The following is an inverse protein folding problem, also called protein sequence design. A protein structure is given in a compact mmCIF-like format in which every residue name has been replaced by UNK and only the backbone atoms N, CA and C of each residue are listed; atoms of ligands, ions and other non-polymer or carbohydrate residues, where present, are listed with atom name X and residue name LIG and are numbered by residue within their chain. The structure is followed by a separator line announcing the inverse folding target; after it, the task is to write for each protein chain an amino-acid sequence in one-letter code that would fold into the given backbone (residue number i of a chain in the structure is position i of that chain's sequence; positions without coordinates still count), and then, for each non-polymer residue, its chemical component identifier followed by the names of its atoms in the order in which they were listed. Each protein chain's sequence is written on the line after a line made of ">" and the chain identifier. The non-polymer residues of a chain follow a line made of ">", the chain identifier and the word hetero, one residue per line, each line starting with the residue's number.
data_IF_733610739129
#
_entry.id   IF_733610739129
#
_cell.length_a   1.000
_cell.length_b   1.000
_cell.length_c   1.000
_cell.angle_alpha   90.00
_cell.angle_beta   90.00
_cell.angle_gamma   90.00
#
_symmetry.space_group_name_H-M   'P 1'
#
loop_
_entity.id
_entity.type
_entity.pdbx_description
1 polymer ?
#
# COMPACT_ATOMS: atom_id res chain seq x y z
N UNK A 1 41.48 4.19 -29.84
CA UNK A 1 40.43 4.89 -29.91
C UNK A 1 39.17 5.22 -29.13
N UNK A 2 39.16 5.97 -28.42
CA UNK A 2 38.25 6.80 -27.22
C UNK A 2 37.13 5.59 -26.74
N UNK A 3 37.37 5.07 -25.29
CA UNK A 3 36.75 4.76 -24.58
C UNK A 3 35.99 5.82 -23.57
N UNK A 4 34.69 6.00 -23.73
CA UNK A 4 34.04 7.00 -22.88
C UNK A 4 33.82 6.24 -21.39
N UNK A 5 34.08 6.71 -20.29
CA UNK A 5 33.85 6.56 -19.09
C UNK A 5 33.76 7.94 -18.41
N UNK A 6 32.08 7.97 -18.16
CA UNK A 6 31.83 8.56 -17.22
C UNK A 6 31.54 8.31 -16.19
N UNK A 7 32.83 8.42 -15.04
CA UNK A 7 32.48 8.46 -13.67
C UNK A 7 32.83 9.74 -13.03
N UNK A 8 31.37 10.63 -12.70
CA UNK A 8 31.43 11.70 -11.87
C UNK A 8 29.81 11.86 -11.64
N UNK A 9 28.83 11.45 -11.97
CA UNK A 9 27.82 11.40 -11.54
C UNK A 9 26.87 10.71 -10.37
N UNK A 10 27.65 9.63 -9.96
CA UNK A 10 27.04 9.10 -9.13
C UNK A 10 27.20 9.16 -7.46
N UNK A 11 28.00 10.30 -7.02
CA UNK A 11 28.59 10.36 -5.74
C UNK A 11 28.18 11.52 -5.12
N UNK A 12 27.76 12.89 -6.24
CA UNK A 12 26.75 14.21 -5.47
C UNK A 12 25.38 14.17 -5.41
N UNK A 13 24.43 12.94 -5.68
CA UNK A 13 22.94 13.07 -5.72
C UNK A 13 22.28 12.65 -4.45
N UNK A 14 23.62 12.07 -3.59
CA UNK A 14 23.20 11.52 -2.71
C UNK A 14 23.15 12.83 -0.65
N UNK A 15 23.22 13.76 -1.15
CA UNK A 15 23.99 14.87 -0.30
C UNK A 15 23.21 16.28 -0.14
N UNK A 16 22.22 16.56 -0.94
CA UNK A 16 21.58 17.73 -1.17
C UNK A 16 19.75 17.52 -1.14
N UNK A 17 19.49 17.19 -0.04
CA UNK A 17 18.46 17.87 0.45
C UNK A 17 18.44 18.48 2.08
N UNK A 18 18.74 19.80 2.04
CA UNK A 18 18.50 20.07 3.50
C UNK A 18 18.36 21.61 3.37
N UNK A 19 17.05 21.95 2.86
CA UNK A 19 16.59 23.03 2.31
C UNK A 19 16.35 23.77 3.74
N UNK A 20 16.77 25.18 4.30
CA UNK A 20 17.04 26.24 5.03
C UNK A 20 15.39 26.75 4.71
N UNK A 21 14.99 27.13 5.93
CA UNK A 21 13.75 28.35 5.89
C UNK A 21 13.86 29.57 6.70
N UNK A 22 13.95 30.82 6.15
CA UNK A 22 13.73 32.03 6.51
C UNK A 22 12.76 32.23 7.33
N UNK A 23 12.93 32.65 8.72
CA UNK A 23 11.79 33.57 9.47
C UNK A 23 11.52 34.74 8.46
N UNK A 24 10.19 35.56 9.12
CA UNK A 24 9.60 36.78 9.19
C UNK A 24 8.02 36.74 10.13
N UNK A 25 8.85 37.51 10.59
CA UNK A 25 7.26 37.81 11.65
C UNK A 25 6.69 39.03 11.51
N UNK A 26 5.74 39.66 12.31
CA UNK A 26 5.07 40.75 12.57
C UNK A 26 3.44 41.32 11.77
N UNK A 27 2.46 42.20 11.99
CA UNK A 27 1.69 42.17 13.82
C UNK A 27 0.85 42.86 13.06
N UNK A 28 -0.31 42.57 13.53
CA UNK A 28 -1.85 43.78 13.93
C UNK A 28 -1.75 44.90 13.44
N UNK A 29 -3.50 45.51 13.11
CA UNK A 29 -4.59 45.60 14.05
C UNK A 29 -5.25 46.77 13.32
N UNK A 30 -6.73 46.62 13.32
CA UNK A 30 -7.81 46.74 14.36
C UNK A 30 -8.78 47.43 13.72
N UNK A 31 -9.99 47.09 13.53
CA UNK A 31 -11.40 47.70 14.10
C UNK A 31 -11.88 48.51 13.39
N UNK A 32 -13.05 49.38 12.87
CA UNK A 32 -14.42 49.28 13.68
C UNK A 32 -15.38 49.55 12.74
N UNK A 33 -16.74 49.07 13.36
CA UNK A 33 -18.32 49.46 13.46
C UNK A 33 -18.96 50.13 11.87
N UNK A 34 -20.08 49.10 12.01
CA UNK A 34 -21.31 48.93 12.44
C UNK A 34 -22.07 50.41 11.83
N UNK A 35 -23.54 49.79 10.92
CA UNK A 35 -24.41 50.59 11.16
C UNK A 35 -25.90 49.93 10.64
N UNK A 36 -26.97 49.65 11.54
CA UNK A 36 -27.96 48.82 12.12
C UNK A 36 -28.97 49.45 11.11
N UNK A 37 -30.29 48.87 10.86
CA UNK A 37 -31.21 48.96 11.44
C UNK A 37 -32.59 47.69 10.33
N UNK A 38 -32.95 46.55 10.87
CA UNK A 38 -34.37 46.03 11.84
C UNK A 38 -35.34 46.89 10.79
N UNK A 39 -36.99 45.87 10.34
CA UNK A 39 -36.60 44.76 10.67
C UNK A 39 -38.55 43.95 9.77
N UNK A 40 -38.40 42.90 10.01
CA UNK A 40 -39.59 42.35 10.00
C UNK A 40 -39.91 40.85 10.72
N UNK A 41 -40.35 40.50 12.05
CA UNK A 41 -39.99 39.25 12.68
C UNK A 41 -41.16 38.33 11.86
N UNK A 42 -40.32 37.11 11.95
CA UNK A 42 -41.58 35.71 12.95
C UNK A 42 -40.43 34.84 13.26
N UNK A 43 -40.18 34.05 14.90
CA UNK A 43 -39.63 33.34 15.75
C UNK A 43 -39.77 32.62 15.05
N UNK A 44 -38.40 31.62 15.18
CA UNK A 44 -37.39 30.98 16.17
C UNK A 44 -38.17 30.24 16.65
N UNK A 45 -37.76 28.57 17.05
CA UNK A 45 -37.21 28.18 18.06
C UNK A 45 -36.57 27.00 17.57
N UNK A 46 -35.20 26.31 17.18
CA UNK A 46 -34.39 25.09 17.74
C UNK A 46 -34.70 23.43 17.24
N UNK A 47 -34.32 23.28 16.46
CA UNK A 47 -33.89 22.15 16.27
C UNK A 47 -32.30 21.83 15.92
N UNK A 48 -31.55 21.69 16.98
CA UNK A 48 -30.40 21.05 16.74
C UNK A 48 -30.80 19.15 16.14
N UNK A 49 -30.30 19.70 14.64
CA UNK A 49 -30.59 17.95 14.01
C UNK A 49 -29.77 17.17 14.59
N UNK A 50 -29.64 16.46 15.80
CA UNK A 50 -28.87 15.26 15.85
C UNK A 50 -28.46 14.73 14.56
N UNK A 51 -26.93 14.55 14.56
CA UNK A 51 -25.64 13.99 14.13
C UNK A 51 -26.80 12.88 13.66
N UNK A 52 -27.42 12.24 12.94
CA UNK A 52 -27.69 10.70 12.66
C UNK A 52 -26.18 10.16 12.51
N UNK A 53 -25.71 9.23 13.19
CA UNK A 53 -25.16 8.25 13.45
C UNK A 53 -25.46 7.34 12.33
N UNK A 54 -25.81 7.05 10.85
CA UNK A 54 -25.46 6.48 9.93
C UNK A 54 -24.49 7.46 8.96
N UNK A 55 -24.01 7.50 9.10
CA UNK A 55 -22.38 7.84 7.80
C UNK A 55 -22.65 6.34 7.40
N UNK A 56 -23.42 5.34 6.08
CA UNK A 56 -23.46 4.74 5.41
C UNK A 56 -22.08 4.56 5.21
N UNK A 57 -21.42 3.67 5.58
CA UNK A 57 -19.93 3.32 4.61
C UNK A 57 -20.61 3.42 3.40
N UNK A 58 -20.07 4.03 2.14
CA UNK A 58 -20.26 4.09 1.41
C UNK A 58 -19.90 2.70 0.57
N UNK A 59 -20.46 1.98 -0.33
CA UNK A 59 -19.97 0.84 -0.38
C UNK A 59 -19.32 1.36 -1.94
N UNK A 60 -18.36 0.38 -2.06
CA UNK A 60 -17.77 0.74 -3.70
C UNK A 60 -16.30 -0.45 -3.80
N UNK A 61 -16.22 -0.86 -4.57
CA UNK A 61 -15.33 -2.43 -5.24
C UNK A 61 -13.87 -1.79 -4.78
N UNK A 62 -13.35 -2.90 -4.17
CA UNK A 62 -12.28 -2.42 -3.46
C UNK A 62 -11.47 -3.69 -3.92
N UNK A 63 -10.11 -2.93 -4.24
CA UNK A 63 -8.72 -4.30 -4.50
C UNK A 63 -8.95 -5.74 -3.62
N UNK A 64 -9.05 -7.10 -3.89
CA UNK A 64 -8.46 -7.96 -2.96
C UNK A 64 -6.98 -7.90 -2.81
N UNK A 65 -6.83 -8.44 -0.83
CA UNK A 65 -5.21 -8.21 -0.63
C UNK A 65 -4.75 -9.65 0.24
N UNK A 66 -4.02 -10.42 -0.45
CA UNK A 66 -3.33 -11.44 0.96
C UNK A 66 -1.98 -10.55 0.64
N UNK A 67 -1.15 -10.78 2.20
CA UNK A 67 -0.45 -10.19 2.67
C UNK A 67 0.63 -11.54 3.05
N UNK A 68 1.87 -11.25 2.69
CA UNK A 68 2.88 -12.33 2.73
C UNK A 68 4.29 -11.83 3.62
N UNK A 69 5.26 -12.72 4.02
CA UNK A 69 6.48 -12.44 4.27
C UNK A 69 7.24 -13.36 4.08
N UNK A 70 8.73 -13.19 3.83
CA UNK A 70 9.76 -14.56 3.91
C UNK A 70 10.26 -14.52 4.97
N UNK A 71 10.59 -15.53 5.40
CA UNK A 71 11.08 -16.02 6.58
C UNK A 71 12.31 -16.07 5.79
N UNK A 72 14.02 -15.51 6.66
CA UNK A 72 15.10 -16.46 6.68
C UNK A 72 15.79 -16.30 7.44
N UNK A 73 16.29 -17.55 8.37
CA UNK A 73 16.64 -17.97 9.12
C UNK A 73 18.52 -16.91 9.63
N UNK A 74 18.84 -16.78 8.36
CA UNK A 74 19.95 -16.08 8.91
C UNK A 74 20.07 -14.80 9.34
N UNK A 75 18.85 -13.95 9.49
CA UNK A 75 18.61 -12.46 9.93
C UNK A 75 18.45 -12.36 11.21
N UNK A 76 19.15 -11.62 11.79
CA UNK A 76 19.21 -11.01 13.26
C UNK A 76 18.05 -10.43 13.37
N UNK A 77 17.20 -10.60 14.53
CA UNK A 77 15.95 -10.40 14.82
C UNK A 77 14.92 -10.61 14.22
N UNK A 78 14.94 -11.82 13.50
CA UNK A 78 13.93 -12.11 12.66
C UNK A 78 12.52 -12.54 13.19
N UNK A 79 12.59 -12.84 14.66
CA UNK A 79 11.30 -13.41 14.87
C UNK A 79 10.44 -11.78 15.55
N UNK A 80 11.41 -11.10 16.20
CA UNK A 80 10.42 -9.85 16.18
C UNK A 80 9.74 -9.14 14.91
N UNK A 81 10.75 -9.06 13.57
CA UNK A 81 10.32 -9.34 12.27
C UNK A 81 9.22 -9.71 11.92
N UNK A 82 8.73 -10.70 11.76
CA UNK A 82 7.64 -11.98 11.94
C UNK A 82 6.50 -11.48 12.48
N UNK A 83 6.94 -11.14 13.60
CA UNK A 83 5.70 -10.71 14.81
C UNK A 83 5.07 -9.66 14.52
N UNK A 84 6.08 -9.00 14.73
CA UNK A 84 5.73 -7.33 14.03
C UNK A 84 4.41 -7.03 12.52
N UNK A 85 5.17 -7.73 11.45
CA UNK A 85 4.43 -8.38 10.65
C UNK A 85 2.91 -8.77 10.48
N UNK A 86 3.38 -10.14 11.72
CA UNK A 86 1.47 -10.87 11.61
C UNK A 86 0.84 -9.99 12.46
N UNK A 87 0.97 -9.23 13.26
CA UNK A 87 0.15 -8.19 13.91
C UNK A 87 0.25 -6.68 13.38
N UNK A 88 0.15 -6.89 12.54
CA UNK A 88 0.08 -5.45 11.58
C UNK A 88 -1.12 -5.29 11.22
N UNK A 89 -2.15 -4.55 11.14
CA UNK A 89 -3.43 -4.31 10.72
C UNK A 89 -3.14 -4.34 9.17
N UNK A 90 -4.32 -5.13 9.12
CA UNK A 90 -4.48 -5.09 7.75
C UNK A 90 -4.79 -4.19 6.85
N UNK A 91 -4.69 -3.76 5.81
CA UNK A 91 -4.38 -2.62 4.92
C UNK A 91 -6.17 -2.21 4.91
N UNK A 92 -7.52 -1.12 5.28
CA UNK A 92 -8.79 -1.41 5.30
C UNK A 92 -8.77 -0.95 3.88
N UNK A 93 -8.21 0.09 3.00
CA UNK A 93 -8.36 0.37 1.47
C UNK A 93 -8.35 -0.96 0.70
N UNK A 94 -8.52 -2.19 1.26
CA UNK A 94 -8.44 -3.56 0.51
C UNK A 94 -9.36 -4.38 1.04
N UNK A 95 -10.31 -5.52 0.39
CA UNK A 95 -10.80 -6.24 0.75
C UNK A 95 -9.67 -7.66 1.38
N UNK A 96 -10.13 -8.19 2.76
CA UNK A 96 -9.37 -9.24 3.08
C UNK A 96 -8.93 -10.37 2.55
N UNK A 97 -8.22 -10.63 1.42
CA UNK A 97 -8.69 -12.19 0.83
C UNK A 97 -7.25 -13.04 1.21
N UNK A 98 -6.81 -12.71 2.70
CA UNK A 98 -5.84 -13.57 2.66
C UNK A 98 -6.37 -15.23 3.11
N UNK A 99 -5.48 -16.02 2.31
CA UNK A 99 -5.86 -17.56 2.06
C UNK A 99 -4.47 -18.27 2.37
N UNK A 100 -4.10 -19.23 3.23
CA UNK A 100 -3.13 -20.15 3.65
C UNK A 100 -2.12 -19.65 4.61
N UNK A 101 -1.25 -19.73 4.45
CA UNK A 101 0.24 -19.22 5.26
C UNK A 101 0.24 -17.76 4.42
N UNK A 102 0.72 -17.24 5.86
CA UNK A 102 1.28 -15.64 5.72
C UNK A 102 2.84 -15.68 5.45
N UNK A 103 3.62 -16.43 5.46
CA UNK A 103 4.96 -16.89 4.85
C UNK A 103 5.45 -18.23 4.82
N UNK A 104 6.78 -18.16 4.23
CA UNK A 104 7.66 -19.20 4.19
C UNK A 104 8.97 -19.05 4.04
N UNK A 105 9.70 -20.31 4.58
CA UNK A 105 11.27 -19.74 4.36
C UNK A 105 11.76 -20.02 3.27
N UNK A 106 12.83 -19.15 2.58
CA UNK A 106 13.30 -18.91 1.73
C UNK A 106 14.71 -19.77 1.56
N UNK A 107 15.43 -20.68 2.71
CA UNK A 107 16.40 -21.84 2.84
C UNK A 107 15.51 -23.13 2.03
N UNK A 108 14.56 -23.41 2.11
CA UNK A 108 13.67 -24.42 1.13
C UNK A 108 13.56 -24.35 -0.48
N UNK A 109 13.82 -23.14 -0.65
CA UNK A 109 14.27 -22.74 -2.12
C UNK A 109 15.16 -21.75 -2.53
N UNK A 110 16.55 -22.49 -2.32
CA UNK A 110 17.37 -21.99 -2.30
C UNK A 110 17.98 -21.89 -4.12
N UNK A 111 17.67 -23.82 -4.42
CA UNK A 111 18.00 -23.74 -6.03
C UNK A 111 17.32 -22.00 -6.84
N UNK A 112 16.30 -21.80 -6.69
CA UNK A 112 15.89 -20.84 -7.25
C UNK A 112 15.86 -19.75 -7.57
N UNK A 113 17.00 -19.40 -6.08
CA UNK A 113 17.64 -18.15 -5.83
C UNK A 113 19.10 -18.37 -6.46
N UNK A 114 19.36 -19.31 -6.67
CA UNK A 114 21.01 -19.76 -7.67
C UNK A 114 20.97 -19.39 -8.76
N UNK A 115 19.76 -19.74 -9.20
CA UNK A 115 19.47 -20.20 -10.85
C UNK A 115 19.36 -18.45 -11.63
N UNK A 116 19.30 -17.73 -10.80
CA UNK A 116 19.31 -15.78 -11.07
C UNK A 116 20.68 -14.66 -11.32
N UNK A 117 21.39 -15.96 -10.80
CA UNK A 117 22.92 -15.68 -11.13
C UNK A 117 24.02 -15.39 -12.16
N UNK A 118 23.09 -15.65 -13.43
CA UNK A 118 24.12 -15.79 -14.48
C UNK A 118 23.63 -14.55 -15.81
N UNK A 119 23.16 -13.66 -14.99
CA UNK A 119 22.44 -12.18 -15.91
C UNK A 119 22.99 -10.72 -15.06
N UNK A 120 22.91 -10.55 -14.28
CA UNK A 120 23.24 -9.05 -12.93
C UNK A 120 24.35 -9.50 -11.91
N UNK A 121 25.05 -8.45 -12.18
CA UNK A 121 25.94 -8.45 -11.00
C UNK A 121 25.07 -8.19 -9.61
N UNK A 122 25.58 -9.11 -8.83
CA UNK A 122 24.47 -9.45 -7.98
C UNK A 122 25.21 -8.26 -6.57
N UNK A 123 24.33 -7.43 -7.00
CA UNK A 123 24.26 -6.79 -5.60
C UNK A 123 22.94 -6.66 -5.09
N UNK A 124 21.39 -7.38 -5.47
CA UNK A 124 20.25 -7.56 -4.81
C UNK A 124 19.87 -8.62 -5.28
N UNK A 125 19.32 -9.51 -3.89
CA UNK A 125 18.99 -10.69 -4.18
C UNK A 125 17.75 -10.58 -4.91
N UNK A 126 17.19 -11.25 -5.77
CA UNK A 126 15.60 -11.25 -6.21
C UNK A 126 15.35 -12.46 -6.23
N UNK A 127 14.04 -12.34 -5.26
CA UNK A 127 13.01 -13.50 -4.85
C UNK A 127 12.12 -13.78 -5.92
N UNK A 128 11.81 -13.64 -6.31
CA UNK A 128 11.00 -13.70 -7.83
C UNK A 128 10.45 -14.93 -8.00
N UNK A 129 11.82 -15.38 -8.35
CA UNK A 129 11.87 -17.28 -8.90
C UNK A 129 11.30 -18.16 -7.39
N UNK A 130 11.79 -17.81 -6.23
CA UNK A 130 11.51 -18.58 -4.81
C UNK A 130 10.17 -18.85 -4.68
N UNK A 131 9.80 -16.91 -4.88
CA UNK A 131 8.20 -16.82 -4.48
C UNK A 131 7.27 -17.52 -5.64
N UNK A 132 7.44 -17.31 -6.71
CA UNK A 132 6.81 -17.85 -7.59
C UNK A 132 6.73 -19.57 -7.72
N UNK A 133 8.08 -20.15 -7.12
CA UNK A 133 7.97 -21.70 -6.83
C UNK A 133 6.81 -22.03 -5.75
N UNK A 134 7.04 -21.31 -4.38
CA UNK A 134 6.55 -21.48 -3.60
C UNK A 134 4.78 -21.49 -3.45
N UNK A 135 4.32 -20.18 -4.76
CA UNK A 135 3.12 -20.21 -5.23
C UNK A 135 2.40 -21.35 -6.00
N UNK A 136 3.31 -21.92 -7.03
CA UNK A 136 2.92 -22.95 -7.00
C UNK A 136 2.89 -24.78 -6.55
N UNK A 137 3.49 -24.59 -5.20
CA UNK A 137 3.71 -25.90 -4.22
C UNK A 137 2.54 -25.64 -3.69
N UNK A 138 2.30 -24.68 -3.26
CA UNK A 138 1.14 -24.47 -2.23
C UNK A 138 -0.23 -24.09 -3.08
N UNK A 139 -0.14 -23.96 -4.31
CA UNK A 139 -1.79 -23.66 -5.10
C UNK A 139 -2.06 -22.51 -4.62
N UNK A 140 -1.02 -21.59 -4.01
CA UNK A 140 -1.75 -20.38 -3.91
C UNK A 140 -2.83 -19.73 -4.59
N UNK A 141 -2.85 -19.34 -5.73
CA UNK A 141 -3.66 -18.89 -7.12
C UNK A 141 -4.89 -20.17 -6.89
N UNK A 142 -4.88 -21.38 -6.79
CA UNK A 142 -6.20 -21.92 -6.99
C UNK A 142 -7.23 -21.75 -5.33
N UNK A 143 -6.15 -21.13 -3.94
CA UNK A 143 -6.93 -20.99 -2.96
C UNK A 143 -7.66 -19.31 -2.73
N UNK A 144 -6.87 -19.13 -3.29
CA UNK A 144 -7.61 -17.75 -3.98
C UNK A 144 -8.79 -17.71 -5.06
N UNK A 145 -8.87 -18.41 -5.57
CA UNK A 145 -10.18 -18.67 -6.52
C UNK A 145 -11.17 -19.15 -5.81
N UNK A 146 -10.85 -19.93 -5.16
CA UNK A 146 -11.35 -20.80 -4.24
C UNK A 146 -12.09 -20.27 -3.20
N UNK A 147 -11.77 -19.45 -2.70
CA UNK A 147 -12.18 -18.13 -1.84
C UNK A 147 -13.01 -17.20 -2.24
N UNK A 148 -12.55 -16.78 -3.81
CA UNK A 148 -13.36 -16.22 -4.50
C UNK A 148 -14.85 -16.49 -4.94
N UNK A 149 -14.86 -17.87 -5.03
CA UNK A 149 -16.40 -18.85 -5.29
C UNK A 149 -16.66 -19.85 -4.10
N UNK A 150 -16.30 -19.37 -2.68
CA UNK A 150 -16.76 -19.95 -1.69
C UNK A 150 -16.75 -21.47 -1.53
N UNK A 151 -15.42 -21.90 -1.82
CA UNK A 151 -15.98 -23.59 -2.60
C UNK A 151 -15.94 -24.35 -1.17
N UNK A 152 -16.46 -25.40 -1.17
CA UNK A 152 -17.17 -26.46 -0.16
C UNK A 152 -15.90 -27.22 -0.58
N UNK A 153 -16.04 -27.94 0.79
CA UNK A 153 -15.18 -28.93 1.13
C UNK A 153 -15.05 -30.38 0.10
N UNK A 154 -16.50 -30.70 -0.74
CA UNK A 154 -17.47 -31.65 -1.58
C UNK A 154 -16.62 -30.73 -2.91
N UNK A 155 -15.86 -29.24 -2.66
CA UNK A 155 -15.85 -28.66 -3.59
C UNK A 155 -16.60 -27.64 -4.73
N UNK A 156 -18.21 -28.19 -4.57
CA UNK A 156 -19.08 -26.80 -4.76
C UNK A 156 -18.63 -25.17 -4.18
N UNK A 157 -19.38 -24.62 -5.66
CA UNK A 157 -19.27 -23.36 -5.95
C UNK A 157 -19.81 -22.39 -5.08
N UNK A 158 -19.93 -20.97 -5.25
CA UNK A 158 -20.82 -19.99 -4.68
C UNK A 158 -20.71 -18.79 -5.06
N UNK A 159 -21.64 -17.77 -5.84
CA UNK A 159 -20.89 -16.30 -6.06
C UNK A 159 -21.12 -15.47 -5.66
N UNK A 160 -21.77 -15.67 -3.48
CA UNK A 160 -22.15 -14.98 -2.89
C UNK A 160 -20.88 -14.12 -2.65
N UNK A 161 -19.92 -14.23 -2.08
CA UNK A 161 -18.66 -13.45 -2.03
C UNK A 161 -18.13 -12.55 -3.13
N UNK A 162 -18.37 -13.03 -4.20
CA UNK A 162 -18.48 -11.78 -5.78
C UNK A 162 -19.81 -11.02 -5.79
N UNK A 163 -20.96 -10.76 -5.25
CA UNK A 163 -22.25 -10.59 -4.81
C UNK A 163 -21.39 -9.55 -3.75
N UNK A 164 -21.43 -10.09 -2.78
CA UNK A 164 -21.05 -8.97 -1.81
C UNK A 164 -20.13 -8.14 -2.10
N UNK A 165 -18.90 -8.32 -2.76
CA UNK A 165 -17.56 -7.26 -3.01
C UNK A 165 -18.04 -6.27 -4.41
N UNK A 166 -19.00 -6.78 -4.90
CA UNK A 166 -19.42 -6.08 -6.19
C UNK A 166 -20.02 -4.29 -5.93
N UNK A 167 -20.54 -4.63 -4.84
CA UNK A 167 -20.97 -3.19 -4.71
C UNK A 167 -22.59 -2.81 -5.19
N UNK A 168 -23.34 -3.96 -5.32
CA UNK A 168 -24.18 -3.85 -5.94
C UNK A 168 -25.33 -3.29 -4.74
N UNK A 169 -26.62 -2.31 -5.72
CA UNK A 169 -27.23 -1.59 -4.42
C UNK A 169 -28.59 -2.38 -3.67
N UNK A 170 -28.94 -2.05 -2.75
CA UNK A 170 -30.27 -2.60 -2.32
C UNK A 170 -31.66 -2.83 -3.37
N UNK A 171 -31.82 -1.71 -3.93
CA UNK A 171 -32.48 -1.53 -5.06
C UNK A 171 -32.35 -2.43 -6.08
N UNK A 172 -31.09 -3.26 -6.71
CA UNK A 172 -30.83 -4.35 -6.92
C UNK A 172 -30.85 -5.61 -6.19
N UNK A 173 -31.36 -5.50 -4.68
CA UNK A 173 -31.77 -6.62 -3.95
C UNK A 173 -33.01 -7.06 -4.85
N UNK A 174 -33.74 -7.11 -6.02
CA UNK A 174 -34.77 -8.34 -6.43
C UNK A 174 -33.18 -8.85 -7.12
N UNK A 175 -32.31 -9.15 -6.79
CA UNK A 175 -31.22 -10.09 -7.07
C UNK A 175 -31.70 -11.94 -6.50
N UNK A 176 -32.42 -11.98 -5.56
CA UNK A 176 -32.69 -13.44 -5.16
C UNK A 176 -33.40 -13.91 -6.65
N UNK A 177 -34.45 -12.79 -7.19
CA UNK A 177 -35.27 -13.23 -8.23
C UNK A 177 -34.22 -13.41 -9.76
N UNK A 178 -33.50 -12.18 -9.57
CA UNK A 178 -32.53 -12.08 -11.06
C UNK A 178 -31.53 -13.29 -10.64
N UNK A 179 -30.77 -14.32 -9.71
CA UNK A 179 -29.92 -14.85 -9.55
C UNK A 179 -30.73 -16.21 -10.63
N UNK A 180 -31.96 -16.44 -10.45
CA UNK A 180 -32.42 -17.46 -11.35
C UNK A 180 -32.76 -17.30 -13.10
N UNK A 181 -32.51 -15.70 -13.38
CA UNK A 181 -31.93 -15.14 -15.13
C UNK A 181 -30.54 -15.32 -15.53
N UNK A 182 -30.67 -15.82 -16.29
CA UNK A 182 -29.40 -15.58 -17.73
C UNK A 182 -28.71 -14.30 -17.08
N UNK A 183 -29.39 -13.50 -17.22
CA UNK A 183 -28.89 -12.08 -17.14
C UNK A 183 -28.25 -11.66 -15.66
N UNK A 184 -29.10 -12.32 -14.78
CA UNK A 184 -28.25 -12.07 -13.26
C UNK A 184 -27.04 -12.60 -13.24
N UNK A 185 -26.69 -14.04 -13.74
CA UNK A 185 -25.79 -14.70 -13.86
C UNK A 185 -24.49 -14.34 -14.29
N UNK A 186 -25.10 -13.42 -15.74
CA UNK A 186 -23.80 -12.67 -16.58
C UNK A 186 -23.40 -11.68 -15.86
N UNK A 187 -24.31 -10.61 -15.18
CA UNK A 187 -23.52 -9.47 -14.10
C UNK A 187 -22.74 -10.06 -13.33
N UNK A 188 -22.81 -11.25 -12.89
CA UNK A 188 -22.41 -12.06 -11.72
C UNK A 188 -20.66 -11.92 -11.94
N UNK A 189 -20.82 -12.62 -12.86
CA UNK A 189 -19.29 -12.97 -14.23
C UNK A 189 -18.60 -12.23 -14.40
N UNK A 190 -19.35 -11.01 -15.29
CA UNK A 190 -18.74 -9.58 -15.27
C UNK A 190 -18.05 -8.89 -14.21
N UNK A 191 -18.74 -8.86 -13.12
CA UNK A 191 -18.58 -8.64 -11.85
C UNK A 191 -16.78 -9.49 -11.33
N UNK A 192 -17.59 -10.66 -11.17
CA UNK A 192 -16.37 -11.09 -10.65
C UNK A 192 -14.65 -10.97 -12.18
N UNK A 193 -15.39 -10.82 -13.19
CA UNK A 193 -13.77 -10.53 -14.11
C UNK A 193 -13.10 -9.62 -13.76
N UNK A 194 -13.81 -8.21 -12.90
CA UNK A 194 -13.40 -6.89 -12.65
C UNK A 194 -12.36 -7.08 -11.53
N UNK A 195 -13.23 -7.63 -10.78
CA UNK A 195 -13.03 -7.49 -8.93
C UNK A 195 -12.18 -9.32 -8.80
N UNK A 196 -11.95 -10.12 -9.43
CA UNK A 196 -10.62 -11.02 -9.28
C UNK A 196 -9.52 -10.86 -9.68
N UNK A 197 -9.65 -10.28 -11.07
CA UNK A 197 -8.59 -9.73 -11.14
C UNK A 197 -7.83 -8.46 -10.58
N UNK A 198 -8.46 -7.51 -10.16
CA UNK A 198 -8.01 -7.14 -8.76
C UNK A 198 -7.82 -7.44 -7.84
N UNK A 199 -6.68 -9.01 -7.33
CA UNK A 199 -6.83 -9.37 -6.14
C UNK A 199 -5.35 -9.10 -6.36
N UNK A 200 -4.94 -9.43 -5.35
CA UNK A 200 -2.76 -8.54 -5.46
C UNK A 200 -2.72 -9.65 -4.18
N UNK A 201 -1.21 -10.15 -4.68
CA UNK A 201 -0.61 -10.57 -3.24
C UNK A 201 0.81 -9.67 -2.87
N UNK A 202 1.00 -9.53 -1.99
CA UNK A 202 2.63 -8.52 -1.64
C UNK A 202 3.38 -9.16 -0.89
N UNK A 203 4.17 -9.81 -1.43
CA UNK A 203 4.90 -10.79 -0.63
C UNK A 203 6.40 -9.86 -0.13
N UNK A 204 6.18 -9.45 1.05
CA UNK A 204 6.99 -8.70 2.31
C UNK A 204 8.82 -9.39 2.04
N UNK A 205 10.28 -8.90 2.03
CA UNK A 205 11.33 -8.95 2.52
C UNK A 205 11.96 -8.17 3.32
N UNK A 206 12.10 -8.29 4.71
CA UNK A 206 12.58 -7.25 5.53
C UNK A 206 13.96 -7.90 6.26
N UNK A 207 15.28 -6.87 6.19
CA UNK A 207 16.42 -7.14 6.52
C UNK A 207 16.75 -6.35 7.79
N UNK A 208 16.98 -6.58 9.03
CA UNK A 208 17.87 -5.76 9.89
C UNK A 208 19.30 -5.70 9.72
N UNK A 209 19.90 -4.31 8.99
CA UNK A 209 21.03 -4.00 8.58
C UNK A 209 21.80 -3.43 9.31
N UNK A 210 23.16 -3.65 10.18
CA UNK A 210 23.97 -2.61 10.85
C UNK A 210 24.09 -1.27 9.84
N UNK A 211 24.20 0.06 10.36
CA UNK A 211 24.44 0.70 9.67
C UNK A 211 26.23 1.13 9.41
N UNK A 212 27.02 0.55 10.22
CA UNK A 212 28.68 0.79 10.28
C UNK A 212 29.12 -0.59 8.56
N UNK A 213 28.15 -1.59 8.98
CA UNK A 213 28.93 -2.49 7.82
C UNK A 213 28.55 -2.07 6.63
N UNK A 214 27.40 -0.95 6.69
CA UNK A 214 27.47 -0.61 5.39
C UNK A 214 28.17 0.40 4.57
N UNK A 215 28.53 1.14 5.86
CA UNK A 215 29.20 2.46 5.69
C UNK A 215 30.41 2.29 5.18
N UNK A 216 30.77 1.25 6.11
CA UNK A 216 32.49 1.21 6.08
C UNK A 216 32.69 0.73 4.49
N UNK A 217 31.85 -0.14 4.10
CA UNK A 217 31.65 -0.89 2.48
C UNK A 217 32.11 0.88 1.61
N UNK A 218 31.48 1.49 1.81
CA UNK A 218 30.85 2.76 1.02
C UNK A 218 32.44 3.66 1.24
N UNK A 219 32.47 3.77 2.77
CA UNK A 219 33.60 4.35 2.88
C UNK A 219 34.67 4.10 2.14
N UNK A 220 35.27 2.88 2.06
CA UNK A 220 36.09 2.39 1.71
C UNK A 220 36.52 2.70 0.24
N UNK A 221 35.08 2.17 -0.69
CA UNK A 221 35.25 2.78 -1.86
C UNK A 221 35.46 4.54 -2.62
N UNK A 222 34.80 4.77 -1.33
CA UNK A 222 35.17 6.48 -1.03
C UNK A 222 36.56 7.07 -1.11
N UNK A 223 37.55 6.25 -0.37
CA UNK A 223 38.29 6.49 -0.09
C UNK A 223 39.79 6.02 -1.51
N UNK A 224 39.54 4.95 -2.18
CA UNK A 224 39.84 4.63 -2.94
C UNK A 224 39.46 5.40 -4.11
N UNK A 225 38.34 6.20 -4.18
CA UNK A 225 38.29 7.02 -5.24
C UNK A 225 38.94 8.64 -5.25
N UNK A 226 38.74 8.54 -3.70
CA UNK A 226 39.59 9.75 -3.48
C UNK A 226 41.02 9.75 -3.71
N UNK A 227 41.94 8.41 -3.55
CA UNK A 227 42.90 8.63 -4.02
C UNK A 227 42.95 9.06 -5.78
N UNK A 228 42.54 8.91 -6.39
CA UNK A 228 42.53 9.11 -7.90
C UNK A 228 42.12 10.81 -7.84
N UNK A 229 42.12 11.25 -6.71
CA UNK A 229 41.98 12.91 -7.05
C UNK A 229 43.25 13.38 -7.13
N UNK A 230 43.46 15.03 -7.71
CA UNK A 230 45.12 15.88 -7.15
C UNK A 230 45.21 15.51 -5.79
N UNK A 231 46.31 15.99 -5.47
CA UNK A 231 46.95 15.83 -4.12
C UNK A 231 46.34 16.90 -3.25
N UNK A 232 46.01 18.16 -3.67
CA UNK A 232 45.76 19.51 -2.87
C UNK A 232 44.15 18.85 -2.41
N UNK A 233 43.62 18.61 -3.21
CA UNK A 233 42.07 17.71 -3.15
C UNK A 233 41.77 16.27 -2.36
N UNK A 234 42.54 15.95 -1.78
CA UNK A 234 42.61 14.06 -1.19
C UNK A 234 42.13 14.58 0.02
N UNK A 235 42.79 15.85 0.97
CA UNK A 235 41.90 15.63 2.29
C UNK A 235 41.35 15.79 2.36
N UNK A 236 40.72 17.14 1.86
CA UNK A 236 39.11 17.70 1.92
C UNK A 236 38.39 16.69 1.17
N UNK A 237 38.25 15.72 0.18
CA UNK A 237 38.09 14.57 -0.14
C UNK A 237 37.77 13.40 0.82
N UNK A 238 38.79 12.91 1.41
CA UNK A 238 38.70 12.14 2.89
C UNK A 238 37.86 12.42 3.83
N UNK A 239 38.31 13.72 4.37
CA UNK A 239 37.41 14.33 5.38
C UNK A 239 35.76 14.67 5.29
N UNK A 240 35.16 15.07 3.94
CA UNK A 240 34.01 14.58 3.72
C UNK A 240 33.45 13.55 4.03
N UNK A 241 34.30 12.47 3.14
CA UNK A 241 33.75 11.04 3.29
C UNK A 241 33.73 10.45 4.45
N UNK A 242 34.92 10.86 5.34
CA UNK A 242 34.90 10.49 7.03
C UNK A 242 33.77 11.23 7.64
N UNK A 243 33.46 12.13 7.65
CA UNK A 243 32.24 12.75 8.05
C UNK A 243 30.81 12.31 8.23
N UNK A 244 30.46 11.90 6.59
CA UNK A 244 29.49 11.00 5.75
C UNK A 244 29.67 9.87 6.87
N UNK A 245 30.80 9.20 6.62
CA UNK A 245 30.99 8.08 7.41
C UNK A 245 30.29 7.85 8.77
N UNK A 246 30.69 8.83 10.09
CA UNK A 246 30.68 8.83 11.34
C UNK A 246 29.02 9.10 11.26
N UNK A 247 28.44 9.95 10.57
CA UNK A 247 27.16 10.01 10.49
C UNK A 247 26.12 8.79 10.00
N UNK A 248 26.73 8.04 9.17
CA UNK A 248 25.99 6.70 8.48
C UNK A 248 26.24 6.09 8.93
N UNK A 249 27.14 5.68 9.87
CA UNK A 249 28.06 4.59 10.46
C UNK A 249 26.40 4.02 11.55
N UNK A 250 26.14 5.43 12.36
CA UNK A 250 25.24 5.56 13.34
C UNK A 250 24.17 4.56 13.41
N UNK A 251 23.98 3.60 14.36
CA UNK A 251 22.22 2.49 14.25
C UNK A 251 22.31 1.59 13.61
N UNK A 252 20.65 1.35 13.14
CA UNK A 252 20.84 0.09 12.28
C UNK A 252 19.53 1.01 11.09
N UNK A 253 19.34 -0.15 10.15
CA UNK A 253 18.35 -0.16 9.81
C UNK A 253 17.50 -1.39 9.24
N UNK A 254 16.13 -0.85 8.80
CA UNK A 254 15.46 -2.10 8.01
C UNK A 254 14.87 -1.55 6.81
N UNK A 255 15.46 -2.78 6.15
CA UNK A 255 15.18 -2.61 4.62
C UNK A 255 14.16 -3.59 4.28
N UNK A 256 13.46 -2.59 3.68
CA UNK A 256 11.94 -3.82 3.01
C UNK A 256 12.04 -3.76 1.75
N UNK A 257 11.56 -4.89 0.86
CA UNK A 257 11.42 -5.28 -0.29
C UNK A 257 10.32 -5.76 -0.71
N UNK A 258 9.02 -5.01 -1.34
CA UNK A 258 7.78 -5.46 -1.84
C UNK A 258 7.58 -6.22 -2.73
N UNK A 259 7.11 -7.39 -3.29
CA UNK A 259 7.10 -7.95 -4.47
C UNK A 259 5.44 -7.80 -4.74
N UNK A 260 5.21 -7.23 -5.63
CA UNK A 260 3.57 -7.19 -6.16
C UNK A 260 2.90 -8.02 -6.97
N UNK A 261 2.33 -8.98 -6.94
CA UNK A 261 2.05 -10.13 -7.91
C UNK A 261 0.19 -9.63 -8.19
N UNK A 262 -0.58 -9.63 -9.14
CA UNK A 262 -1.76 -9.70 -9.45
C UNK A 262 -2.54 -11.19 -9.47
N UNK A 263 -3.48 -11.40 -9.35
CA UNK A 263 -4.31 -12.66 -10.23
C UNK A 263 -4.48 -12.29 -11.63
N UNK A 264 -3.97 -13.57 -12.34
CA UNK A 264 -4.24 -13.41 -13.46
C UNK A 264 -5.87 -14.16 -14.06
N UNK A 265 -6.78 -13.42 -13.58
CA UNK A 265 -8.35 -13.89 -14.53
C UNK A 265 -8.57 -13.08 -15.87
N UNK A 266 -9.06 -13.64 -16.87
CA UNK A 266 -9.33 -13.03 -17.92
C UNK A 266 -10.25 -14.08 -18.66
N UNK A 267 -11.11 -13.76 -19.22
CA UNK A 267 -12.33 -14.28 -20.24
C UNK A 267 -11.40 -16.47 -20.23
N UNK A 268 -10.89 -16.57 -21.35
CA UNK A 268 -10.70 -17.59 -21.33
C UNK A 268 -10.00 -18.38 -20.28
N UNK A 269 -9.63 -17.65 -19.04
CA UNK A 269 -9.29 -18.86 -17.53
C UNK A 269 -11.22 -18.71 -17.19
N UNK A 270 -11.71 -18.00 -17.13
CA UNK A 270 -13.42 -17.81 -16.78
C UNK A 270 -14.07 -19.07 -17.36
N UNK A 271 -13.81 -19.18 -19.11
CA UNK A 271 -14.77 -19.96 -19.59
C UNK A 271 -14.06 -21.27 -19.19
N UNK A 272 -13.01 -21.95 -19.00
CA UNK A 272 -12.27 -23.16 -18.65
C UNK A 272 -13.26 -23.36 -17.25
N UNK A 273 -12.77 -22.51 -16.64
CA UNK A 273 -13.12 -22.70 -15.24
C UNK A 273 -14.84 -23.18 -15.25
N UNK A 274 -15.71 -22.11 -15.50
CA UNK A 274 -16.53 -22.57 -15.80
C UNK A 274 -17.84 -24.06 -16.50
N UNK A 275 -17.15 -24.26 -17.45
CA UNK A 275 -17.32 -25.38 -18.27
C UNK A 275 -16.77 -26.57 -17.87
N UNK A 276 -15.32 -26.73 -17.10
CA UNK A 276 -14.59 -27.58 -17.15
C UNK A 276 -14.68 -28.06 -15.01
N UNK A 277 -15.03 -26.91 -14.16
CA UNK A 277 -14.66 -26.98 -13.18
C UNK A 277 -15.69 -26.77 -12.30
N UNK A 278 -16.62 -25.45 -12.64
CA UNK A 278 -17.88 -25.37 -12.04
C UNK A 278 -18.86 -26.29 -11.33
N UNK A 279 -19.66 -26.30 -10.47
CA UNK A 279 -19.92 -27.51 -9.86
C UNK A 279 -20.90 -26.60 -8.86
N UNK A 280 -22.12 -26.98 -8.43
CA UNK A 280 -22.72 -26.10 -7.21
C UNK A 280 -23.27 -27.40 -6.18
N UNK A 281 -23.57 -27.17 -5.24
CA UNK A 281 -24.54 -27.74 -4.13
C UNK A 281 -25.07 -28.60 -4.31
N UNK A 282 -26.46 -28.43 -5.76
CA UNK A 282 -27.13 -29.55 -6.08
C UNK A 282 -26.57 -30.44 -7.03
N UNK A 283 -24.97 -30.00 -8.04
CA UNK A 283 -25.09 -30.87 -8.72
C UNK A 283 -22.99 -31.43 -8.49
N UNK A 284 -23.17 -32.29 -7.59
CA UNK A 284 -21.20 -32.35 -7.36
C UNK A 284 -21.05 -33.51 -8.30
N UNK A 285 -19.86 -33.26 -8.69
CA UNK A 285 -19.08 -33.86 -9.37
C UNK A 285 -17.54 -34.19 -9.34
N UNK A 286 -17.22 -35.39 -8.90
CA UNK A 286 -16.18 -35.53 -8.26
C UNK A 286 -14.57 -35.48 -9.23
N UNK A 287 -14.93 -35.52 -10.30
CA UNK A 287 -14.14 -35.56 -11.53
C UNK A 287 -13.91 -33.85 -12.10
N UNK A 288 -15.11 -32.79 -11.75
CA UNK A 288 -14.26 -31.58 -12.05
C UNK A 288 -13.75 -31.16 -10.31
N UNK A 289 -14.48 -31.74 -9.44
CA UNK A 289 -12.89 -31.65 -8.41
C UNK A 289 -12.00 -32.00 -8.16
N UNK A 290 -11.61 -32.91 -9.18
CA UNK A 290 -10.12 -33.67 -9.41
C UNK A 290 -9.27 -32.13 -10.55
N UNK A 291 -10.28 -32.08 -11.35
CA UNK A 291 -9.72 -30.98 -12.14
C UNK A 291 -8.91 -29.71 -11.62
N UNK A 292 -10.23 -29.16 -10.87
CA UNK A 292 -10.07 -27.74 -10.09
C UNK A 292 -8.77 -27.85 -9.31
N UNK A 293 -8.70 -29.25 -8.14
CA UNK A 293 -7.49 -29.28 -7.01
C UNK A 293 -6.44 -29.71 -7.96
N UNK A 294 -6.20 -29.95 -8.87
CA UNK A 294 -4.94 -30.47 -9.72
C UNK A 294 -4.54 -29.31 -10.63
N UNK A 295 -5.15 -28.62 -11.23
CA UNK A 295 -5.38 -27.30 -12.31
C UNK A 295 -3.93 -26.55 -11.83
N UNK A 296 -3.22 -26.13 -13.20
CA UNK A 296 -2.45 -25.32 -13.07
C UNK A 296 -2.57 -24.17 -14.04
N UNK A 297 -4.13 -24.13 -14.27
CA UNK A 297 -5.15 -22.58 -14.61
C UNK A 297 -4.36 -21.35 -13.86
N UNK A 298 -4.73 -21.12 -12.91
CA UNK A 298 -5.01 -20.01 -12.14
C UNK A 298 -2.85 -19.67 -11.51
N UNK A 299 -3.13 -18.19 -11.85
CA UNK A 299 -1.49 -17.95 -11.99
C UNK A 299 -1.92 -16.54 -11.47
N UNK A 300 -0.64 -16.20 -10.82
CA UNK A 300 0.04 -14.80 -9.77
C UNK A 300 1.27 -14.39 -11.03
N UNK A 301 0.92 -13.24 -11.84
CA UNK A 301 1.58 -12.38 -12.53
C UNK A 301 2.53 -11.42 -11.62
N UNK A 302 3.81 -11.47 -11.68
CA UNK A 302 4.54 -10.68 -10.72
C UNK A 302 4.28 -9.08 -11.60
N UNK A 303 4.11 -8.14 -10.93
CA UNK A 303 4.45 -6.53 -11.37
C UNK A 303 5.45 -5.83 -11.49
N UNK A 304 5.89 -5.93 -10.66
CA UNK A 304 7.20 -5.93 -9.94
C UNK A 304 7.29 -5.70 -8.48
N UNK A 305 8.45 -4.75 -8.38
CA UNK A 305 8.82 -4.55 -6.71
C UNK A 305 9.01 -3.33 -6.33
N UNK A 306 9.11 -3.20 -4.57
CA UNK A 306 9.56 -1.45 -4.57
C UNK A 306 10.35 -1.79 -3.24
N UNK A 307 11.39 -1.05 -2.96
CA UNK A 307 12.12 -0.97 -1.60
C UNK A 307 12.54 0.33 -1.42
N UNK A 308 11.84 0.01 0.11
CA UNK A 308 12.74 0.97 1.56
C UNK A 308 13.31 0.88 2.47
N UNK A 309 13.70 1.97 3.22
CA UNK A 309 14.31 2.21 3.95
C UNK A 309 14.29 2.82 5.39
N UNK A 310 13.95 1.90 6.00
CA UNK A 310 13.70 2.58 7.74
C UNK A 310 14.92 2.41 8.65
N UNK A 311 15.03 3.92 8.46
CA UNK A 311 16.25 4.40 9.76
C UNK A 311 16.07 4.21 11.53
N UNK A 312 17.12 3.87 12.13
CA UNK A 312 17.15 3.82 13.56
C UNK A 312 18.14 4.20 13.89
N UNK A 313 18.33 5.53 14.49
CA UNK A 313 19.42 6.59 15.02
C UNK A 313 19.65 6.16 16.74
N UNK A 314 19.01 5.84 17.00
CA UNK A 314 19.10 5.55 18.56
C UNK A 314 19.01 3.48 19.45
N UNK A 315 19.67 3.36 19.28
CA UNK A 315 19.90 1.90 19.71
C UNK A 315 21.05 1.85 20.87
N UNK A 316 21.42 3.01 21.66
CA UNK A 316 22.22 2.90 22.36
C UNK A 316 21.85 2.33 23.87
N UNK A 317 22.74 2.20 24.75
CA UNK A 317 22.82 1.35 25.93
C UNK A 317 21.45 1.23 27.06
N UNK A 318 20.77 2.95 26.88
CA UNK A 318 19.69 3.19 27.45
C UNK A 318 18.36 3.01 26.94
N UNK A 319 18.48 2.61 25.58
CA UNK A 319 16.80 2.57 25.05
C UNK A 319 16.19 1.45 25.44
N UNK A 320 15.44 2.01 26.69
CA UNK A 320 13.78 1.11 27.81
C UNK A 320 13.13 0.41 27.01
N UNK A 321 13.50 0.27 25.50
CA UNK A 321 12.41 -0.33 24.78
C UNK A 321 12.93 -0.51 22.96
N UNK A 322 13.98 -1.36 23.14
CA UNK A 322 14.58 -1.58 21.77
C UNK A 322 13.62 -2.70 20.92
N UNK A 323 12.77 -3.25 21.58
CA UNK A 323 11.94 -3.99 20.39
C UNK A 323 11.06 -2.92 20.00
N UNK A 324 10.34 -2.13 20.73
CA UNK A 324 9.11 -1.10 20.52
C UNK A 324 9.76 -0.29 18.82
N UNK A 325 10.98 0.22 19.29
CA UNK A 325 12.14 1.02 18.01
C UNK A 325 11.69 0.00 16.58
N UNK A 326 12.16 -1.09 17.07
CA UNK A 326 12.30 -1.67 15.57
C UNK A 326 10.96 -2.40 15.04
N UNK A 327 9.93 -2.54 16.16
CA UNK A 327 8.56 -2.96 15.64
C UNK A 327 7.82 -1.56 14.88
N UNK A 328 8.30 -0.57 15.40
CA UNK A 328 8.01 0.90 14.75
C UNK A 328 8.43 1.03 13.77
N UNK A 329 10.21 0.80 13.43
CA UNK A 329 10.85 0.88 12.12
C UNK A 329 10.14 0.01 11.09
N UNK A 330 9.87 -1.40 11.35
CA UNK A 330 9.22 -2.36 10.49
C UNK A 330 8.23 -2.05 9.93
N UNK A 331 7.37 -1.60 10.74
CA UNK A 331 5.62 -0.68 10.32
C UNK A 331 6.12 -0.26 9.17
N UNK A 332 6.32 1.00 9.74
CA UNK A 332 7.03 2.21 8.78
C UNK A 332 7.29 1.76 7.70
N UNK A 333 8.46 0.53 7.46
CA UNK A 333 8.92 0.11 6.42
C UNK A 333 7.87 -0.70 5.57
N UNK A 334 7.10 -1.31 6.22
CA UNK A 334 6.06 -2.11 5.37
C UNK A 334 5.23 -0.94 4.80
N UNK A 335 4.60 -0.33 5.63
CA UNK A 335 3.91 1.02 5.39
C UNK A 335 4.42 1.62 3.74
N UNK A 336 5.79 2.00 3.82
CA UNK A 336 6.28 2.97 3.00
C UNK A 336 6.40 2.28 1.51
N UNK A 337 6.95 0.72 1.40
CA UNK A 337 6.99 -0.09 0.07
C UNK A 337 5.46 -0.35 0.00
N UNK A 338 4.46 -0.54 0.37
CA UNK A 338 3.13 -0.11 -0.02
C UNK A 338 2.68 1.23 -0.25
N UNK A 339 3.03 2.14 -0.31
CA UNK A 339 2.89 3.59 -0.38
C UNK A 339 3.00 3.67 -1.93
N UNK A 340 4.87 3.44 -1.63
CA UNK A 340 5.59 3.13 -3.48
C UNK A 340 4.81 2.31 -4.54
N UNK A 341 4.34 1.17 -3.81
CA UNK A 341 3.63 0.51 -4.31
C UNK A 341 2.44 0.74 -5.73
N UNK A 342 2.09 1.85 -4.71
CA UNK A 342 0.27 2.18 -5.11
C UNK A 342 0.53 3.41 -5.82
N UNK A 343 1.53 3.95 -5.55
CA UNK A 343 2.57 5.27 -6.69
C UNK A 343 2.65 4.62 -8.17
N UNK A 344 3.51 3.73 -7.93
CA UNK A 344 4.17 3.40 -9.35
C UNK A 344 2.91 2.53 -10.07
N UNK A 345 2.30 1.32 -9.42
CA UNK A 345 1.58 0.53 -9.57
C UNK A 345 0.24 0.75 -9.96
N UNK A 346 -0.54 1.61 -11.36
CA UNK A 346 -1.78 2.21 -11.14
C UNK A 346 -3.31 0.84 -10.66
N UNK A 347 -3.48 -0.72 -11.56
CA UNK A 347 -3.98 -1.38 -10.94
C UNK A 347 -3.72 -1.62 -9.36
N UNK A 348 -3.20 -1.54 -8.57
CA UNK A 348 -3.06 -1.99 -7.24
C UNK A 348 -3.20 0.08 -6.21
N UNK A 349 -3.56 0.84 -7.38
CA UNK A 349 -4.28 2.26 -6.38
C UNK A 349 -5.28 1.95 -5.79
N UNK A 350 -5.28 2.45 -4.22
CA UNK A 350 -6.83 2.53 -3.54
C UNK A 350 -7.13 3.40 -4.16
N UNK A 351 -8.71 3.49 -3.67
CA UNK A 351 -10.04 4.60 -3.86
C UNK A 351 -10.19 4.54 -2.33
N UNK A 352 -10.80 6.20 -2.35
CA UNK A 352 -11.48 6.69 -0.93
C UNK A 352 -12.03 7.55 -1.22
N UNK A 353 -13.60 7.14 -0.48
CA UNK A 353 -14.31 7.92 -0.71
C UNK A 353 -14.08 9.38 -0.02
N UNK A 354 -15.06 10.70 -1.00
CA UNK A 354 -14.98 11.90 0.13
C UNK A 354 -15.73 11.84 1.36
N UNK A 355 -15.43 12.39 2.14
CA UNK A 355 -16.13 12.46 3.53
C UNK A 355 -17.35 13.65 3.56
N UNK A 356 -16.27 14.96 3.32
CA UNK A 356 -16.98 16.25 3.24
C UNK A 356 -16.31 16.86 2.20
N UNK A 357 -16.97 17.85 1.89
CA UNK A 357 -17.25 18.78 0.87
C UNK A 357 -16.63 20.21 1.36
N UNK A 358 -17.31 20.67 2.53
CA UNK A 358 -16.31 22.03 3.03
C UNK A 358 -16.11 21.54 4.10
N UNK A 359 -14.92 22.13 4.46
CA UNK A 359 -13.66 21.82 3.34
C UNK A 359 -13.64 20.26 2.52
N UNK A 360 -13.13 20.31 1.50
CA UNK A 360 -13.40 19.17 0.97
C UNK A 360 -12.45 17.86 1.04
N UNK A 361 -12.84 16.80 1.75
CA UNK A 361 -11.96 16.20 2.50
C UNK A 361 -12.26 14.48 2.63
N UNK A 362 -11.06 13.57 2.47
CA UNK A 362 -11.34 12.47 2.64
C UNK A 362 -10.45 11.68 3.60
N UNK A 363 -10.56 10.23 3.99
CA UNK A 363 -9.84 9.86 4.87
C UNK A 363 -8.66 9.28 4.81
N UNK A 364 -8.05 9.43 3.96
CA UNK A 364 -6.36 9.24 4.01
C UNK A 364 -5.27 10.25 4.72
N UNK A 365 -4.33 10.09 5.00
CA UNK A 365 -3.62 10.46 5.30
C UNK A 365 -1.64 10.15 5.00
N UNK A 366 -0.85 10.65 6.10
CA UNK A 366 0.49 10.44 6.45
C UNK A 366 0.80 8.59 6.19
N UNK A 367 -0.05 7.86 6.97
CA UNK A 367 0.11 6.58 6.82
C UNK A 367 -0.21 6.25 5.48
N UNK A 368 -0.82 6.34 4.95
CA UNK A 368 -0.63 6.67 3.11
C UNK A 368 -0.02 6.85 2.45
N UNK A 369 1.09 7.83 2.65
CA UNK A 369 2.32 8.38 2.49
C UNK A 369 1.94 9.36 1.24
N UNK A 370 0.73 9.97 1.23
CA UNK A 370 0.23 11.44 1.63
C UNK A 370 1.01 12.29 1.12
N UNK A 371 1.21 13.34 0.39
CA UNK A 371 2.48 14.66 0.02
C UNK A 371 1.91 15.74 -0.32
N UNK A 372 2.09 17.01 0.68
CA UNK A 372 1.05 18.36 0.20
C UNK A 372 1.72 18.56 -1.62
N UNK A 373 0.13 18.19 -1.95
CA UNK A 373 0.06 18.94 -3.71
C UNK A 373 -0.01 17.63 -4.79
N UNK A 374 -0.05 16.02 -4.21
CA UNK A 374 -0.70 15.33 -4.54
C UNK A 374 -1.47 15.48 -5.51
N UNK A 375 -2.19 14.80 -6.61
CA UNK A 375 -3.36 15.02 -7.25
C UNK A 375 -3.93 13.50 -7.42
N UNK A 376 -5.10 14.33 -7.29
CA UNK A 376 -6.40 12.76 -7.03
C UNK A 376 -7.66 13.16 -8.26
N UNK A 377 -8.05 12.37 -9.11
CA UNK A 377 -9.15 12.25 -9.63
C UNK A 377 -10.37 12.14 -9.01
N UNK A 378 -11.37 13.01 -9.09
CA UNK A 378 -12.48 12.05 -8.14
C UNK A 378 -13.39 11.57 -9.30
N UNK A 379 -13.93 10.42 -8.82
CA UNK A 379 -14.54 9.38 -9.47
C UNK A 379 -15.91 9.43 -8.78
N UNK A 380 -17.08 9.65 -10.08
CA UNK A 380 -18.27 9.06 -9.77
C UNK A 380 -18.93 7.77 -9.84
N UNK A 381 -19.62 7.21 -9.37
CA UNK A 381 -19.79 5.73 -9.70
C UNK A 381 -21.19 5.72 -10.46
N UNK A 382 -21.61 5.19 -11.75
CA UNK A 382 -22.63 4.87 -12.61
C UNK A 382 -22.93 3.61 -12.85
N UNK A 383 -23.87 3.36 -12.91
CA UNK A 383 -24.74 2.46 -13.53
C UNK A 383 -24.94 2.08 -15.05
N UNK A 384 -24.70 1.70 -15.90
CA UNK A 384 -24.82 1.50 -17.03
C UNK A 384 -26.36 0.96 -17.26
N UNK A 385 -27.36 0.78 -18.66
CA UNK A 385 -27.78 0.65 -19.23
C UNK A 385 -28.64 -1.36 -18.44
N UNK A 386 -27.20 -2.35 -17.93
CA UNK A 386 -27.20 -3.57 -18.17
C UNK A 386 -26.98 -3.23 -16.09
N UNK A 387 -26.88 -2.43 -15.81
CA UNK A 387 -26.90 -2.37 -13.85
C UNK A 387 -25.52 -2.57 -13.84
N UNK A 388 -24.20 -2.04 -14.34
CA UNK A 388 -22.97 -2.75 -14.12
C UNK A 388 -22.34 -0.96 -13.48
N UNK A 389 -21.69 -1.24 -12.52
CA UNK A 389 -20.77 -0.38 -11.85
C UNK A 389 -19.90 0.29 -13.14
N UNK A 390 -19.91 1.00 -13.33
CA UNK A 390 -18.20 1.63 -13.75
C UNK A 390 -18.22 3.37 -13.43
N UNK A 391 -16.81 3.45 -13.18
CA UNK A 391 -16.45 5.03 -12.71
C UNK A 391 -16.04 5.73 -13.40
N UNK A 392 -16.75 7.30 -13.54
CA UNK A 392 -16.12 8.02 -14.68
C UNK A 392 -15.69 9.01 -13.85
N UNK A 393 -14.45 9.63 -14.22
CA UNK A 393 -13.86 11.02 -13.86
C UNK A 393 -14.93 12.42 -13.86
N UNK A 394 -14.91 12.93 -12.90
CA UNK A 394 -15.86 13.70 -12.65
C UNK A 394 -15.13 15.48 -12.30
N UNK A 395 -13.22 14.90 -12.11
CA UNK A 395 -12.71 16.22 -11.81
C UNK A 395 -11.34 15.97 -11.61
N UNK A 396 -10.31 17.02 -10.88
CA UNK A 396 -9.12 16.59 -10.28
C UNK A 396 -8.59 17.52 -8.94
N UNK A 397 -8.72 16.95 -8.00
CA UNK A 397 -8.16 17.74 -6.67
C UNK A 397 -6.70 17.47 -6.39
N UNK A 398 -6.71 18.64 -5.45
CA UNK A 398 -4.92 18.74 -5.24
C UNK A 398 -4.83 18.68 -3.24
N UNK A 399 -3.98 17.53 -3.05
CA UNK A 399 -4.07 17.89 -1.58
C UNK A 399 -3.48 19.52 -1.23
N UNK A 400 -4.12 19.64 0.07
CA UNK A 400 -3.42 20.68 0.40
C UNK A 400 -2.28 19.99 1.67
N UNK A 401 -1.09 21.31 1.58
CA UNK A 401 -0.18 21.24 1.85
C UNK A 401 -0.33 21.61 3.79
N UNK A 402 -0.63 22.25 3.73
CA UNK A 402 -1.15 22.72 5.30
C UNK A 402 -1.78 21.75 6.07
N UNK A 403 -2.94 20.85 5.38
CA UNK A 403 -3.90 20.32 6.11
C UNK A 403 -4.27 18.71 5.88
N UNK A 404 -2.92 18.12 6.44
CA UNK A 404 -2.74 16.48 6.01
C UNK A 404 -3.19 15.75 7.07
N UNK A 405 -3.80 14.92 7.29
CA UNK A 405 -3.85 13.99 8.13
C UNK A 405 -3.13 13.26 8.48
N UNK A 406 -2.27 13.46 10.25
CA UNK A 406 -1.91 12.54 10.09
C UNK A 406 -2.37 11.33 11.36
N UNK A 407 -2.54 10.07 10.55
CA UNK A 407 -2.99 8.64 11.35
C UNK A 407 -1.83 7.84 11.25
N UNK A 408 -0.84 8.10 11.76
CA UNK A 408 0.36 7.34 11.55
C UNK A 408 0.54 6.33 13.01
N UNK A 409 -0.54 6.84 14.06
CA UNK A 409 -0.18 6.46 15.13
C UNK A 409 -1.79 6.51 15.84
N UNK A 410 -2.04 5.61 16.70
CA UNK A 410 -3.31 5.58 17.51
C UNK A 410 -3.63 6.15 18.14
N UNK A 411 -4.75 6.87 18.38
CA UNK A 411 -5.49 7.50 19.82
C UNK A 411 -4.79 6.49 20.93
N UNK A 412 -4.15 7.55 21.76
CA UNK A 412 -3.44 6.43 22.86
C UNK A 412 -2.31 6.10 23.29
N UNK A 413 -1.66 6.24 22.00
CA UNK A 413 0.21 5.70 21.36
C UNK A 413 0.97 7.16 22.23
N UNK A 414 2.04 6.37 22.66
CA UNK A 414 3.37 7.70 23.14
C UNK A 414 3.95 7.12 21.75
N UNK A 415 4.09 7.88 20.63
CA UNK A 415 4.96 7.36 19.20
C UNK A 415 6.34 7.50 19.80
N UNK A 416 7.53 6.81 19.67
CA UNK A 416 9.03 7.34 19.76
C UNK A 416 9.59 7.62 18.62
N UNK A 417 10.16 8.66 18.50
CA UNK A 417 11.31 8.58 17.15
C UNK A 417 12.50 7.61 17.06
N UNK A 418 13.49 7.93 15.76
CA UNK A 418 14.20 6.75 15.28
C UNK A 418 15.74 6.89 16.90
N UNK A 419 15.12 7.90 17.68
CA UNK A 419 16.52 7.84 18.58
C UNK A 419 15.58 7.24 20.37
N UNK A 420 14.42 7.27 20.12
CA UNK A 420 13.37 7.07 21.17
C UNK A 420 13.18 7.95 22.26
N UNK A 421 12.54 9.18 21.49
CA UNK A 421 11.81 10.07 21.84
C UNK A 421 10.53 10.43 22.01
N UNK A 422 9.41 10.98 22.74
CA UNK A 422 8.25 10.38 22.58
C UNK A 422 8.08 11.91 21.44
N UNK A 423 7.24 11.15 20.38
CA UNK A 423 6.77 12.44 19.57
C UNK A 423 5.60 13.42 19.64
N UNK A 424 5.22 14.23 19.78
CA UNK A 424 4.02 15.71 19.80
C UNK A 424 3.36 15.24 18.27
N UNK A 425 2.29 14.51 18.54
CA UNK A 425 1.07 14.54 17.67
C UNK A 425 0.55 16.36 17.58
N UNK A 426 0.95 16.97 16.47
CA UNK A 426 0.34 17.95 16.41
C UNK A 426 -0.89 18.25 15.83
N UNK A 427 -1.58 17.23 15.89
CA UNK A 427 -2.72 17.27 14.64
C UNK A 427 -4.36 17.21 14.95
N UNK A 428 -5.24 18.30 14.72
CA UNK A 428 -6.26 18.36 15.15
C UNK A 428 -7.06 18.39 13.83
N UNK A 429 -7.14 17.80 13.25
CA UNK A 429 -7.88 17.14 11.80
C UNK A 429 -7.90 15.71 11.90
N UNK A 430 -9.66 15.26 11.54
CA UNK A 430 -9.73 13.95 11.31
C UNK A 430 -9.34 13.44 9.84
N UNK A 431 -9.45 14.05 8.79
CA UNK A 431 -9.65 13.90 7.86
C UNK A 431 -8.61 15.45 6.85
N UNK A 432 -7.58 14.63 5.21
CA UNK A 432 -7.31 15.30 4.87
C UNK A 432 -7.80 16.26 4.09
N UNK A 433 -7.62 17.51 3.92
CA UNK A 433 -8.55 18.60 2.78
C UNK A 433 -7.83 18.70 1.51
N UNK A 434 -8.21 18.63 0.90
CA UNK A 434 -8.21 19.18 -0.84
C UNK A 434 -8.98 20.50 -1.56
N UNK A 435 -7.76 20.78 -2.10
CA UNK A 435 -8.45 22.09 -2.96
C UNK A 435 -9.11 22.27 -4.65
N UNK A 436 -9.39 22.72 -4.92
CA UNK A 436 -10.08 22.20 -6.69
C UNK A 436 -11.87 21.66 -7.15
N UNK A 437 -11.81 21.62 -8.03
CA UNK A 437 -13.32 21.23 -8.72
C UNK A 437 -14.40 22.20 -7.61
N UNK A 438 -15.50 21.45 -8.59
CA UNK A 438 -16.56 22.13 -7.75
C UNK A 438 -18.22 20.62 -7.87
N UNK A 439 -18.78 20.77 -7.20
CA UNK A 439 -19.72 20.12 -7.45
C UNK A 439 -19.67 18.46 -7.26
N UNK A 440 -18.99 18.17 -6.06
CA UNK A 440 -18.43 16.93 -5.66
C UNK A 440 -19.77 16.49 -4.48
N UNK A 441 -19.65 15.73 -4.05
CA UNK A 441 -20.76 15.49 -2.94
C UNK A 441 -19.92 14.12 -1.90
N UNK A 442 -20.66 14.07 -0.64
CA UNK A 442 -19.87 12.97 0.28
C UNK A 442 -20.09 11.67 -0.76
N UNK A 443 -19.07 10.47 -0.63
CA UNK A 443 -19.49 9.52 -1.40
C UNK A 443 -18.74 9.01 -2.35
N UNK A 444 -18.51 10.35 -3.16
CA UNK A 444 -17.56 10.20 -4.55
C UNK A 444 -16.35 9.68 -4.30
N UNK A 445 -15.67 8.88 -5.29
CA UNK A 445 -14.21 8.02 -4.71
C UNK A 445 -13.07 9.30 -4.96
N UNK A 446 -12.23 9.05 -4.74
CA UNK A 446 -10.66 9.50 -4.76
C UNK A 446 -9.30 8.45 -5.25
N UNK A 447 -8.67 9.06 -6.46
CA UNK A 447 -7.99 7.93 -6.82
C UNK A 447 -6.37 8.74 -7.15
N UNK A 448 -5.25 8.12 -6.46
CA UNK A 448 -4.47 9.16 -7.22
C UNK A 448 -3.85 8.83 -8.42
N UNK A 449 -3.51 9.97 -9.13
CA UNK A 449 -3.08 10.54 -10.40
C UNK A 449 -1.77 11.32 -10.71
N UNK A 450 -0.79 10.43 -11.20
CA UNK A 450 0.58 10.98 -11.54
C UNK A 450 0.65 12.60 -12.24
#
# INVERSE_FOLDING_TARGET
>A
MKIYISWSGLILTLFLNLQISPLNAQEQTLEKVEENEVKKEKEDITKIQKIDKHTEIVKYRRGSLHTMIIEDDNLPKKDLILRTFKNAEFPDKYNNHTTGDKSFNIKNYQDKINEIKEGKKAKDKDFSAAINQYFKDTKLANKMIAKWFNRSEEGAFDMSLIQERGAYDASAQAADMALSTERGLDMLKDAGIELINNTFVVVNYSKFVSNEETAKITYDIAKDAAAKLPAALQEAALDIAKSAYEKARQGYSIWTTAYLYQMEWNDSIEAVFYMDMWMDSTSIDPAKKTIFDNSDLFQLKLLGYEKTRALISGLGSNAESEEMIIENATLKSINSVYNKLQRKFEPFRTKTPLVSIDPLGAKIGLKEGLEGGDKYEVLEQQFDTEGRVTYKRKGIIKVDKKNIWNNKYNIGEEPLDEEGNPIEIENNIEFTHFKGGKGFYPGMLIRQIN
#
